data_IF_934825835934
#
_entry.id   IF_934825835934
#
_cell.length_a   1.000
_cell.length_b   1.000
_cell.length_c   1.000
_cell.angle_alpha   90.00
_cell.angle_beta   90.00
_cell.angle_gamma   90.00
#
_symmetry.space_group_name_H-M   'P 1'
#
loop_
_entity.id
_entity.type
_entity.pdbx_description
1 polymer ?
#
# COMPACT_ATOMS: atom_id res chain seq x y z
N UNK A 1 10.98 -14.88 3.10
CA UNK A 1 11.04 -13.46 3.28
C UNK A 1 10.40 -12.62 2.47
N UNK A 2 9.98 -11.32 2.58
CA UNK A 2 8.84 -11.00 1.70
C UNK A 2 9.57 -10.04 0.57
N UNK A 3 8.40 -9.60 -0.69
CA UNK A 3 9.19 -9.06 -1.53
C UNK A 3 9.49 -7.49 -1.17
N UNK A 4 10.85 -7.14 -1.36
CA UNK A 4 11.42 -5.87 -0.95
C UNK A 4 10.45 -5.09 -1.91
N UNK A 5 9.81 -3.62 -1.47
CA UNK A 5 9.19 -2.88 -2.33
C UNK A 5 10.46 -1.67 -2.78
N UNK A 6 11.40 -1.12 -2.22
CA UNK A 6 12.64 -0.50 -2.52
C UNK A 6 13.05 -0.83 -3.92
N UNK A 7 13.16 -2.32 -3.63
CA UNK A 7 13.75 -3.07 -4.81
C UNK A 7 12.88 -3.27 -5.88
N UNK A 8 11.60 -3.62 -5.43
CA UNK A 8 10.30 -3.45 -6.59
C UNK A 8 10.65 -2.35 -7.86
N UNK A 9 10.65 -1.57 -6.99
CA UNK A 9 10.19 0.17 -7.55
C UNK A 9 11.67 0.42 -8.55
N UNK A 10 12.72 -0.08 -7.81
CA UNK A 10 14.31 0.31 -8.42
C UNK A 10 14.18 -0.75 -9.84
N UNK A 11 13.49 -2.25 -9.60
CA UNK A 11 13.61 -2.59 -11.10
C UNK A 11 12.27 -2.27 -11.78
N UNK A 12 11.62 -1.67 -11.82
CA UNK A 12 10.81 -0.96 -12.80
C UNK A 12 11.59 0.43 -13.35
N UNK A 13 11.77 1.01 -12.58
CA UNK A 13 13.06 2.32 -12.87
C UNK A 13 14.24 2.21 -14.06
N UNK A 14 14.72 0.41 -13.53
CA UNK A 14 15.76 0.09 -14.80
C UNK A 14 15.31 -0.60 -15.81
N UNK A 15 14.03 -1.03 -16.03
CA UNK A 15 13.16 -1.87 -17.15
C UNK A 15 13.24 -0.59 -17.92
N UNK A 16 14.10 -1.28 -19.09
CA UNK A 16 13.92 -0.94 -20.75
C UNK A 16 13.15 -0.81 -21.45
N UNK A 17 11.31 -1.89 -20.89
CA UNK A 17 10.43 -2.22 -21.53
C UNK A 17 9.54 -1.47 -21.07
N UNK A 18 9.76 -1.16 -19.77
CA UNK A 18 8.62 -0.02 -19.49
C UNK A 18 8.21 1.40 -19.41
N UNK A 19 10.26 1.75 -19.60
CA UNK A 19 10.46 3.23 -20.34
C UNK A 19 9.52 3.87 -21.16
N UNK A 20 8.73 3.60 -21.83
CA UNK A 20 7.94 3.96 -22.71
C UNK A 20 6.73 4.41 -21.80
N UNK A 21 6.19 3.54 -21.62
CA UNK A 21 4.76 3.32 -20.98
C UNK A 21 4.85 4.01 -19.58
N UNK A 22 6.12 4.61 -19.05
CA UNK A 22 6.31 5.64 -17.96
C UNK A 22 7.01 6.75 -17.93
N UNK A 23 6.75 6.78 -19.81
CA UNK A 23 7.62 8.33 -19.89
C UNK A 23 6.64 9.48 -18.95
N UNK A 24 7.55 10.61 -18.38
CA UNK A 24 7.27 11.78 -17.83
C UNK A 24 6.31 10.95 -16.12
N UNK A 25 6.23 9.20 -16.12
CA UNK A 25 5.88 9.76 -15.03
C UNK A 25 6.35 9.35 -13.55
N UNK A 26 5.69 9.45 -12.42
CA UNK A 26 6.22 9.07 -11.09
C UNK A 26 5.70 8.52 -10.20
N UNK A 27 6.02 7.05 -9.78
CA UNK A 27 5.83 6.63 -8.51
C UNK A 27 5.38 7.08 -7.69
N UNK A 28 4.26 7.18 -7.46
CA UNK A 28 3.13 7.72 -6.00
C UNK A 28 2.33 6.46 -5.30
N UNK A 29 2.07 5.46 -5.52
CA UNK A 29 2.03 4.61 -4.60
C UNK A 29 2.49 2.44 -5.13
N UNK A 30 2.52 2.23 -3.47
CA UNK A 30 2.10 0.96 -3.54
C UNK A 30 1.02 0.54 -2.98
N UNK A 31 0.39 -1.30 -3.49
CA UNK A 31 -0.78 -1.60 -2.57
C UNK A 31 0.14 -3.25 -2.80
N UNK A 32 -0.75 -4.07 -1.51
CA UNK A 32 -0.79 -5.45 -1.91
C UNK A 32 -1.78 -6.13 -1.12
N UNK A 33 -2.16 -7.44 -1.03
CA UNK A 33 -2.93 -7.60 -0.10
C UNK A 33 -2.11 -9.35 0.02
N UNK A 34 -1.70 -9.52 1.25
CA UNK A 34 -1.21 -10.45 2.08
C UNK A 34 -2.35 -11.38 3.26
N UNK A 35 -2.08 -12.64 3.46
CA UNK A 35 -2.68 -13.40 4.47
C UNK A 35 -1.83 -13.32 5.74
N UNK A 36 -2.24 -13.85 6.66
CA UNK A 36 -1.71 -13.44 7.80
C UNK A 36 -0.33 -14.63 7.91
N UNK A 37 0.92 -14.25 8.40
CA UNK A 37 1.85 -14.78 8.80
C UNK A 37 2.59 -15.47 7.42
N UNK A 38 1.73 -14.91 5.75
CA UNK A 38 2.57 -15.46 4.69
C UNK A 38 3.21 -14.16 4.41
N UNK A 39 4.61 -14.19 3.01
CA UNK A 39 5.58 -13.53 3.11
C UNK A 39 4.20 -12.38 1.77
N UNK A 40 4.71 -11.57 1.44
CA UNK A 40 4.28 -10.19 0.09
C UNK A 40 4.91 -11.39 -0.99
N UNK A 41 4.33 -11.67 -1.79
CA UNK A 41 4.92 -12.34 -3.20
C UNK A 41 4.72 -11.26 -4.17
N UNK A 42 3.69 -9.98 -4.16
CA UNK A 42 3.71 -9.24 -5.65
C UNK A 42 3.72 -7.55 -4.67
N UNK A 43 3.89 -6.85 -5.47
CA UNK A 43 3.61 -5.62 -5.28
C UNK A 43 2.54 -4.85 -6.54
N UNK A 44 1.63 -4.44 -6.40
CA UNK A 44 1.06 -3.52 -7.56
C UNK A 44 0.98 -2.48 -7.07
N UNK A 45 2.12 -1.45 -8.16
CA UNK A 45 2.95 -0.17 -8.35
C UNK A 45 2.64 0.71 -9.00
N UNK A 46 1.91 1.85 -8.58
CA UNK A 46 1.43 2.91 -9.40
C UNK A 46 2.40 4.56 -9.86
N UNK A 47 2.10 4.54 -10.95
CA UNK A 47 3.04 5.63 -11.70
C UNK A 47 2.12 6.52 -12.20
N UNK A 48 1.94 8.02 -11.50
CA UNK A 48 0.84 8.83 -12.16
C UNK A 48 1.82 9.59 -12.97
N UNK A 49 1.20 10.00 -14.29
CA UNK A 49 1.90 10.74 -15.24
C UNK A 49 0.74 12.17 -15.36
N UNK A 50 1.41 13.28 -14.51
CA UNK A 50 0.64 14.45 -15.12
C UNK A 50 0.13 15.01 -15.87
N UNK A 51 1.18 14.72 -17.36
CA UNK A 51 1.09 15.34 -18.56
C UNK A 51 -0.79 14.93 -19.06
N UNK A 52 -0.89 13.46 -19.05
CA UNK A 52 -2.00 12.62 -19.42
C UNK A 52 -3.04 12.94 -18.31
N UNK A 53 -2.83 12.58 -16.96
CA UNK A 53 -3.23 12.63 -15.71
C UNK A 53 -3.71 11.18 -15.66
N UNK A 54 -3.01 9.87 -16.09
CA UNK A 54 -3.67 8.92 -15.80
C UNK A 54 -2.38 8.05 -14.93
N UNK A 55 -2.62 7.00 -14.28
CA UNK A 55 -2.03 6.12 -13.17
C UNK A 55 -1.41 4.99 -14.16
N UNK A 56 -0.42 4.52 -14.28
CA UNK A 56 -0.47 3.35 -14.99
C UNK A 56 -0.15 2.34 -13.80
N UNK A 57 -0.49 1.08 -14.06
CA UNK A 57 -0.65 -0.16 -12.85
C UNK A 57 0.50 -1.20 -13.59
N UNK A 58 1.92 -1.37 -12.67
CA UNK A 58 2.51 -2.33 -13.02
C UNK A 58 2.79 -3.08 -11.47
N UNK A 59 2.43 -4.56 -11.86
CA UNK A 59 2.69 -5.77 -10.97
C UNK A 59 4.30 -6.13 -11.13
N UNK A 60 5.34 -5.99 -9.55
CA UNK A 60 6.26 -6.75 -9.51
C UNK A 60 6.41 -7.69 -9.22
N UNK A 61 6.39 -9.19 -8.90
CA UNK A 61 6.63 -9.87 -8.69
C UNK A 61 8.44 -10.67 -8.18
N UNK A 62 8.25 -11.61 -7.56
CA UNK A 62 9.80 -12.07 -7.29
C UNK A 62 10.71 -12.40 -9.08
N UNK A 63 10.08 -12.81 -9.88
CA UNK A 63 10.27 -12.85 -11.53
C UNK A 63 10.18 -12.38 -12.02
N UNK A 64 9.07 -11.46 -12.04
CA UNK A 64 8.63 -10.49 -13.39
C UNK A 64 8.53 -9.48 -13.40
N UNK A 65 7.79 -8.24 -13.94
CA UNK A 65 7.36 -7.10 -13.96
C UNK A 65 6.17 -7.42 -15.02
N UNK A 66 4.70 -6.62 -14.61
CA UNK A 66 3.69 -6.99 -15.27
C UNK A 66 3.16 -5.54 -15.74
N UNK A 67 3.07 -4.99 -16.51
CA UNK A 67 2.10 -4.18 -16.93
C UNK A 67 0.48 -4.51 -16.96
N UNK A 68 -0.35 -4.30 -15.91
CA UNK A 68 -1.63 -4.58 -15.89
C UNK A 68 -2.80 -3.64 -16.44
N UNK A 69 -2.38 -2.11 -16.32
CA UNK A 69 -3.67 -0.97 -17.01
C UNK A 69 -3.02 0.37 -16.93
N UNK A 70 -4.12 0.81 -17.41
CA UNK A 70 -3.55 2.25 -17.35
C UNK A 70 -5.22 3.19 -17.37
N UNK A 71 -5.50 3.81 -16.01
CA UNK A 71 -6.45 3.86 -15.40
C UNK A 71 -6.38 5.58 -15.48
N UNK A 72 -7.52 6.66 -14.83
CA UNK A 72 -7.73 7.86 -14.11
C UNK A 72 -8.17 7.51 -12.74
N UNK A 73 -7.32 8.40 -12.19
CA UNK A 73 -7.54 8.37 -10.47
C UNK A 73 -8.84 8.51 -10.00
N UNK A 74 -8.87 7.20 -9.07
CA UNK A 74 -10.22 7.53 -8.66
C UNK A 74 -10.75 8.68 -7.64
N UNK A 75 -9.75 9.72 -6.94
CA UNK A 75 -10.27 10.96 -6.85
C UNK A 75 -9.27 12.37 -7.62
N UNK A 76 -10.09 13.35 -7.30
CA UNK A 76 -9.68 13.99 -8.26
C UNK A 76 -8.96 15.30 -7.86
N UNK A 77 -8.24 14.57 -6.42
CA UNK A 77 -6.68 14.75 -6.00
C UNK A 77 -5.50 14.39 -7.32
N UNK A 78 -4.91 14.96 -7.64
CA UNK A 78 -3.55 14.41 -7.99
C UNK A 78 -2.26 13.65 -6.85
N UNK A 79 -2.02 12.08 -7.48
CA UNK A 79 -1.50 11.96 -6.55
C UNK A 79 0.24 12.24 -6.29
N UNK A 80 0.58 12.25 -5.01
CA UNK A 80 1.75 12.92 -4.61
C UNK A 80 3.18 12.16 -5.09
N UNK A 81 3.87 12.41 -5.93
CA UNK A 81 5.05 11.84 -5.51
C UNK A 81 6.15 11.08 -4.55
N UNK A 82 5.83 9.53 -4.27
CA UNK A 82 6.94 9.45 -3.35
C UNK A 82 8.54 9.24 -3.87
N UNK A 83 9.07 9.67 -3.01
CA UNK A 83 10.72 9.47 -2.81
C UNK A 83 10.96 8.10 -1.94
N UNK A 84 11.13 6.76 -2.83
CA UNK A 84 11.23 5.60 -2.37
C UNK A 84 12.17 5.84 -1.36
N UNK A 85 13.89 6.45 -1.81
CA UNK A 85 14.64 6.63 -0.91
C UNK A 85 14.64 7.36 0.83
N UNK A 86 13.23 7.55 0.90
CA UNK A 86 12.09 8.16 1.90
C UNK A 86 11.95 7.02 3.10
N UNK A 87 11.56 5.90 1.90
CA UNK A 87 11.04 4.94 2.81
C UNK A 87 12.02 4.00 3.55
N UNK A 88 12.46 4.08 5.09
CA UNK A 88 13.56 3.61 5.84
C UNK A 88 13.28 2.18 6.41
N UNK A 89 11.90 1.73 6.69
CA UNK A 89 11.39 1.20 7.66
C UNK A 89 10.95 -0.32 6.07
N UNK A 90 11.37 -2.04 7.25
CA UNK A 90 10.95 -2.76 6.31
C UNK A 90 9.39 -2.84 6.56
N UNK A 91 8.82 -3.85 5.49
CA UNK A 91 7.42 -3.63 5.94
C UNK A 91 6.98 -5.06 6.61
N UNK A 92 7.85 -5.61 7.13
CA UNK A 92 7.36 -6.57 8.03
C UNK A 92 7.54 -6.37 9.43
N UNK A 93 8.91 -5.08 9.55
CA UNK A 93 8.63 -4.66 11.06
C UNK A 93 7.41 -3.59 10.87
N UNK A 94 7.02 -2.97 10.10
CA UNK A 94 5.98 -2.19 9.72
C UNK A 94 4.99 -2.84 10.08
N UNK A 95 4.33 -3.97 9.30
CA UNK A 95 3.18 -5.10 9.83
C UNK A 95 3.41 -5.70 10.90
N UNK A 96 4.75 -5.87 11.88
CA UNK A 96 4.55 -6.21 12.98
C UNK A 96 3.75 -5.13 14.37
N UNK A 97 4.36 -3.92 13.49
CA UNK A 97 4.47 -2.70 14.37
C UNK A 97 3.20 -2.15 14.40
N UNK A 98 2.01 -2.42 13.18
CA UNK A 98 0.57 -1.99 13.26
C UNK A 98 0.10 -3.31 13.45
N UNK A 99 0.36 -4.61 14.00
CA UNK A 99 -0.27 -5.66 15.10
C UNK A 99 -0.45 -5.41 15.85
N UNK A 100 0.61 -4.74 16.68
CA UNK A 100 0.85 -4.52 18.12
C UNK A 100 0.05 -3.14 18.44
N UNK A 101 -0.19 -2.03 17.39
CA UNK A 101 -1.34 -1.20 17.57
C UNK A 101 -2.38 -1.39 16.98
N UNK A 102 -2.86 -2.84 16.53
CA UNK A 102 -3.93 -3.19 16.46
C UNK A 102 -4.22 -3.77 17.79
N UNK A 103 -3.92 -4.43 18.15
CA UNK A 103 -4.29 -5.28 19.27
C UNK A 103 -4.85 -4.16 20.37
N UNK A 104 -4.46 -3.27 20.63
CA UNK A 104 -4.74 -2.16 22.07
C UNK A 104 -5.86 -1.91 21.30
N UNK A 105 -6.71 -1.63 20.05
CA UNK A 105 -7.53 -1.43 19.85
C UNK A 105 -8.66 -2.44 19.49
N UNK A 106 -8.52 -3.53 19.20
CA UNK A 106 -9.04 -4.72 19.03
C UNK A 106 -8.85 -5.70 18.30
N UNK A 107 -8.42 -6.82 19.33
CA UNK A 107 -7.66 -7.85 19.10
C UNK A 107 -8.97 -9.08 18.62
N UNK A 108 -8.71 -9.44 17.37
CA UNK A 108 -9.52 -10.73 16.63
C UNK A 108 -8.98 -11.43 15.51
N UNK A 109 -9.08 -12.16 15.36
CA UNK A 109 -8.75 -13.25 13.83
C UNK A 109 -8.94 -12.46 12.50
N UNK A 110 -8.02 -12.17 12.44
CA UNK A 110 -7.00 -11.90 10.73
C UNK A 110 -7.79 -12.38 9.91
N UNK A 111 -8.38 -12.04 8.80
CA UNK A 111 -8.76 -12.79 7.59
C UNK A 111 -7.78 -12.69 6.51
N UNK A 112 -7.47 -10.99 6.51
CA UNK A 112 -6.43 -10.51 5.42
C UNK A 112 -6.23 -9.68 5.76
N UNK A 113 -4.62 -9.21 5.30
CA UNK A 113 -3.94 -7.70 5.65
C UNK A 113 -4.25 -6.82 3.95
N UNK A 114 -4.52 -5.57 3.63
CA UNK A 114 -4.33 -4.80 2.61
C UNK A 114 -3.30 -4.26 3.31
N UNK A 115 -1.92 -3.69 2.36
CA UNK A 115 -1.17 -2.45 2.79
C UNK A 115 -0.61 -1.94 1.50
N UNK A 116 -1.04 -0.56 1.66
CA UNK A 116 -0.51 0.46 0.90
C UNK A 116 0.31 1.56 1.59
N UNK A 117 0.99 1.68 0.41
CA UNK A 117 2.24 2.75 0.67
C UNK A 117 1.66 3.84 -0.22
N UNK A 118 1.25 5.10 0.00
CA UNK A 118 0.40 6.53 -0.45
C UNK A 118 1.57 7.89 0.30
N UNK A 119 1.45 9.02 -0.56
CA UNK A 119 1.93 10.10 -0.03
C UNK A 119 0.76 11.25 0.51
N UNK A 120 1.23 11.71 1.71
CA UNK A 120 0.39 13.26 2.00
C UNK A 120 1.29 14.30 2.04
N UNK A 121 2.06 14.39 2.90
CA UNK A 121 3.19 15.36 3.53
C UNK A 121 4.38 14.38 3.37
N UNK A 122 4.26 13.48 3.72
CA UNK A 122 5.14 12.18 3.46
C UNK A 122 4.43 10.95 2.96
N UNK A 123 5.61 9.76 3.24
CA UNK A 123 5.21 8.84 2.75
C UNK A 123 4.60 7.47 4.40
N UNK A 124 3.45 7.30 3.38
CA UNK A 124 2.67 6.88 4.92
C UNK A 124 2.42 5.01 4.52
N UNK A 125 2.51 4.56 5.21
CA UNK A 125 2.34 3.11 5.05
C UNK A 125 0.75 3.13 5.90
N UNK A 126 -0.29 2.74 5.10
CA UNK A 126 -1.51 2.05 5.31
C UNK A 126 -1.37 0.79 5.51
N UNK A 127 -1.96 0.44 6.51
CA UNK A 127 -2.15 -1.25 7.07
C UNK A 127 -3.44 -1.17 7.43
N UNK A 128 -4.74 -2.29 6.65
CA UNK A 128 -5.59 -2.19 6.83
C UNK A 128 -5.63 -3.89 7.12
N UNK A 129 -6.68 -4.23 8.46
CA UNK A 129 -6.63 -5.31 8.83
C UNK A 129 -8.03 -5.74 8.50
N UNK A 130 -8.55 -6.73 7.59
CA UNK A 130 -9.49 -7.35 7.51
C UNK A 130 -9.62 -8.40 8.78
N UNK A 131 -10.78 -8.08 9.48
CA UNK A 131 -10.85 -9.19 10.30
C UNK A 131 -12.38 -10.29 10.00
N UNK A 132 -12.49 -11.47 10.37
CA UNK A 132 -13.09 -12.10 10.76
C UNK A 132 -14.78 -11.82 11.20
N UNK A 133 -14.56 -10.96 11.76
CA UNK A 133 -16.40 -10.44 12.57
C UNK A 133 -16.97 -8.83 11.39
N UNK A 134 -16.24 -8.77 10.30
CA UNK A 134 -16.70 -7.41 9.47
C UNK A 134 -16.43 -6.10 10.17
N UNK A 135 -15.45 -6.50 10.85
CA UNK A 135 -14.39 -5.15 11.14
C UNK A 135 -13.36 -4.92 10.52
N UNK A 136 -13.06 -3.79 10.45
CA UNK A 136 -11.23 -3.01 10.04
C UNK A 136 -10.85 -2.39 10.95
N UNK A 137 -9.40 -3.08 11.02
CA UNK A 137 -8.80 -2.03 11.59
C UNK A 137 -7.47 -1.36 10.72
N UNK A 138 -8.11 0.33 10.71
CA UNK A 138 -6.72 0.90 10.12
C UNK A 138 -6.02 1.37 10.77
N UNK A 139 -3.94 0.64 10.41
CA UNK A 139 -3.28 1.59 11.23
C UNK A 139 -2.64 2.75 10.00
N UNK A 140 -2.36 3.29 10.42
CA UNK A 140 -1.34 4.96 9.06
C UNK A 140 -0.03 4.80 10.39
N UNK A 141 0.78 4.40 9.61
CA UNK A 141 2.56 4.62 10.21
C UNK A 141 3.45 5.30 9.53
N UNK A 142 4.15 6.27 9.92
CA UNK A 142 5.38 6.84 9.37
C UNK A 142 6.04 6.29 8.40
N UNK A 143 6.72 6.05 7.21
CA UNK A 143 7.22 5.46 6.35
C UNK A 143 8.65 6.08 6.36
N UNK A 144 9.17 6.95 7.01
CA UNK A 144 10.40 7.42 7.34
C UNK A 144 11.29 6.71 9.05
N UNK A 145 10.15 6.53 9.85
CA UNK A 145 10.53 5.95 11.11
C UNK A 145 9.55 4.78 11.47
N UNK A 146 8.99 4.52 11.18
CA UNK A 146 7.80 3.49 11.75
C UNK A 146 6.68 4.09 12.89
N UNK A 147 6.65 4.80 13.31
CA UNK A 147 5.81 5.53 14.05
C UNK A 147 4.49 5.52 13.91
N UNK A 148 3.36 5.04 14.37
CA UNK A 148 2.12 5.10 14.13
C UNK A 148 1.66 6.69 14.40
N UNK A 149 1.18 7.00 13.15
CA UNK A 149 0.23 8.56 12.87
C UNK A 149 -1.10 8.46 13.64
N UNK A 150 -1.81 7.19 13.11
CA UNK A 150 -3.27 7.24 13.09
C UNK A 150 -4.08 6.15 13.11
N UNK A 151 -4.83 5.56 13.65
CA UNK A 151 -5.13 3.87 13.87
C UNK A 151 -7.09 4.24 14.27
N UNK A 152 -7.70 3.61 13.37
CA UNK A 152 -9.47 3.98 13.31
C UNK A 152 -9.77 2.33 13.38
N UNK A 153 -10.66 1.91 13.93
CA UNK A 153 -11.86 1.09 13.75
C UNK A 153 -13.11 1.19 13.18
N UNK A 154 -13.45 0.17 12.29
CA UNK A 154 -14.87 0.58 11.46
C UNK A 154 -15.37 -0.77 11.60
N UNK A 155 -17.04 -0.48 11.84
CA UNK A 155 -17.33 -1.99 12.09
C UNK A 155 -18.71 -1.38 11.50
N UNK A 156 -18.79 -2.75 10.38
CA UNK A 156 -19.23 -2.07 9.38
C UNK A 156 -21.05 -2.46 9.56
N UNK A 157 -21.13 -3.38 10.86
CA UNK A 157 -22.34 -3.71 11.40
C UNK A 157 -22.99 -1.99 12.08
N UNK A 158 -22.67 -1.73 12.32
CA UNK A 158 -22.76 -0.07 13.14
C UNK A 158 -23.01 0.74 12.37
N UNK A 159 -21.92 0.51 11.16
CA UNK A 159 -22.27 1.75 10.11
C UNK A 159 -23.36 1.84 8.79
N UNK A 160 -24.03 1.04 9.37
CA UNK A 160 -25.14 0.16 8.03
C UNK A 160 -26.55 0.59 8.65
N UNK A 161 -26.85 1.05 9.83
CA UNK A 161 -28.27 1.52 10.13
C UNK A 161 -28.95 0.12 10.20
N UNK A 162 -28.46 -1.08 10.21
CA UNK A 162 -29.39 -2.17 10.49
C UNK A 162 -29.10 -2.92 11.86
N UNK A 163 -29.31 -1.60 12.60
CA UNK A 163 -29.68 -2.02 13.78
C UNK A 163 -31.26 -3.00 13.92
N UNK A 164 -31.08 -4.17 14.15
CA UNK A 164 -31.88 -5.39 14.62
C UNK A 164 -31.53 -6.86 14.28
#
# INVERSE_FOLDING_TARGET
MSLNLVESVARVDESQELKTSLTDAYFCSAITFVLPEEPIEYWDLNYYNPKTGDITHIRASSDSLELKSTDKPLKQKEPKKIDIKTVCIDIDETIKTAGVARDKIYASAIQKIFVSLFSEEFAIWGITYILTNMKIVQIKIDARNGSVIDSKLIDFMQNTGIAQ
#
